data_IF_875017847471
#
_entry.id   IF_875017847471
#
_cell.length_a   1.000
_cell.length_b   1.000
_cell.length_c   1.000
_cell.angle_alpha   90.00
_cell.angle_beta   90.00
_cell.angle_gamma   90.00
#
_symmetry.space_group_name_H-M   'P 1'
#
loop_
_entity.id
_entity.type
_entity.pdbx_description
1 polymer ?
#
# COMPACT_ATOMS: atom_id res chain seq x y z
N UNK A 1 -1.71 -30.61 -4.82
CA UNK A 1 -1.78 -30.20 -6.44
C UNK A 1 -1.59 -28.56 -6.16
N UNK A 2 -0.57 -27.55 -6.44
CA UNK A 2 -1.37 -26.17 -6.16
C UNK A 2 -1.92 -25.55 -7.18
N UNK A 3 -2.76 -24.93 -6.65
CA UNK A 3 -3.95 -24.41 -7.54
C UNK A 3 -3.32 -23.21 -7.97
N UNK A 4 -3.38 -22.60 -8.86
CA UNK A 4 -2.58 -21.01 -9.42
C UNK A 4 -3.76 -20.47 -10.27
N UNK A 5 -3.61 -19.16 -10.25
CA UNK A 5 -4.68 -18.03 -11.41
C UNK A 5 -3.84 -17.03 -11.50
N UNK A 6 -2.76 -16.56 -12.39
CA UNK A 6 -2.30 -15.68 -12.90
C UNK A 6 -0.78 -15.40 -11.60
N UNK A 7 -0.54 -14.65 -11.09
CA UNK A 7 0.34 -14.74 -9.59
C UNK A 7 -0.05 -15.22 -8.73
N UNK A 8 -1.17 -15.43 -8.25
CA UNK A 8 -1.75 -16.12 -7.13
C UNK A 8 -1.50 -17.31 -6.98
N UNK A 9 -1.50 -17.73 -5.71
CA UNK A 9 -1.07 -19.70 -5.49
C UNK A 9 -2.62 -19.55 -4.44
N UNK A 10 -3.17 -20.77 -4.00
CA UNK A 10 -3.29 -21.22 -2.68
C UNK A 10 -3.14 -22.47 -2.56
N UNK A 11 -2.57 -21.96 -1.13
CA UNK A 11 -1.80 -23.63 -0.58
C UNK A 11 -3.05 -24.61 -0.02
N UNK A 12 -2.69 -25.57 -0.22
CA UNK A 12 -4.20 -26.77 0.11
C UNK A 12 -4.24 -27.28 1.37
N UNK A 13 -3.56 -26.75 1.87
CA UNK A 13 -3.65 -27.41 3.82
C UNK A 13 -3.58 -26.53 4.48
N UNK A 14 -3.33 -25.09 3.94
CA UNK A 14 -3.37 -23.91 5.35
C UNK A 14 -4.60 -22.92 4.55
N UNK A 15 -4.86 -23.13 3.18
CA UNK A 15 -5.72 -22.57 2.81
C UNK A 15 -4.76 -20.99 2.72
N UNK A 16 -4.02 -20.66 2.64
CA UNK A 16 -3.19 -19.40 2.75
C UNK A 16 -2.88 -18.92 1.10
N UNK A 17 -2.85 -17.69 0.71
CA UNK A 17 -2.88 -17.65 -0.50
C UNK A 17 -1.44 -17.11 -0.59
N UNK A 18 -1.24 -16.77 -2.00
CA UNK A 18 0.12 -16.60 -2.14
C UNK A 18 0.63 -15.40 -3.30
N UNK A 19 0.82 -14.57 -3.08
CA UNK A 19 1.30 -13.51 -4.62
C UNK A 19 2.78 -13.65 -4.91
N UNK A 20 3.31 -13.69 -5.93
CA UNK A 20 4.53 -14.20 -6.56
C UNK A 20 5.40 -14.57 -5.24
N UNK A 21 5.37 -15.42 -4.77
CA UNK A 21 5.70 -16.22 -3.38
C UNK A 21 5.85 -15.55 -2.11
N UNK A 22 5.18 -14.67 -1.88
CA UNK A 22 4.93 -13.78 -0.72
C UNK A 22 3.54 -14.18 -0.38
N UNK A 23 3.32 -14.59 1.04
CA UNK A 23 2.05 -15.14 1.37
C UNK A 23 1.26 -13.78 1.99
N UNK A 24 -0.05 -13.77 1.37
CA UNK A 24 -0.86 -13.00 1.99
C UNK A 24 -0.79 -12.33 3.29
N UNK A 25 -0.18 -12.97 4.07
CA UNK A 25 -0.46 -12.65 5.68
C UNK A 25 1.02 -11.87 5.85
N UNK A 26 2.07 -12.24 5.13
CA UNK A 26 3.09 -11.13 5.46
C UNK A 26 3.24 -9.84 4.28
N UNK A 27 2.57 -10.16 3.06
CA UNK A 27 1.91 -9.07 1.95
C UNK A 27 1.16 -7.66 2.64
N UNK A 28 0.29 -8.59 3.95
CA UNK A 28 -0.49 -7.84 4.83
C UNK A 28 0.11 -7.07 5.48
N UNK A 29 0.72 -7.43 6.52
CA UNK A 29 1.91 -6.66 7.73
C UNK A 29 2.81 -6.02 7.07
N UNK A 30 3.41 -6.54 5.65
CA UNK A 30 4.21 -5.15 5.37
C UNK A 30 3.66 -4.26 4.60
N UNK A 31 2.49 -4.21 4.15
CA UNK A 31 1.85 -2.85 4.12
C UNK A 31 1.85 -2.00 5.06
N UNK A 32 0.79 -2.61 6.36
CA UNK A 32 0.48 -2.28 7.56
C UNK A 32 2.33 -1.27 8.12
N UNK A 33 2.99 -1.96 8.05
CA UNK A 33 4.28 -1.22 8.67
C UNK A 33 4.75 -0.07 7.48
N UNK A 34 4.95 -0.68 6.39
CA UNK A 34 5.04 0.14 5.67
C UNK A 34 4.07 1.85 5.39
N UNK A 35 2.94 1.70 5.68
CA UNK A 35 1.76 2.84 5.75
C UNK A 35 2.01 3.57 6.92
N UNK A 36 2.22 3.40 7.98
CA UNK A 36 2.10 3.43 9.18
C UNK A 36 3.54 4.36 9.52
N UNK A 37 4.68 4.00 8.97
CA UNK A 37 5.71 4.66 9.05
C UNK A 37 5.72 5.84 8.01
N UNK A 38 5.22 5.55 7.07
CA UNK A 38 5.48 6.56 5.82
C UNK A 38 4.53 7.90 6.29
N UNK A 39 3.05 7.41 6.92
CA UNK A 39 2.16 8.55 6.78
C UNK A 39 2.50 9.26 8.21
N UNK A 40 3.04 8.06 8.86
CA UNK A 40 3.57 8.99 10.39
C UNK A 40 4.65 9.83 10.36
N UNK A 41 5.65 9.55 9.46
CA UNK A 41 7.12 10.29 8.83
C UNK A 41 6.38 11.71 8.17
N UNK A 42 5.49 11.57 7.73
CA UNK A 42 4.62 12.39 6.36
C UNK A 42 4.08 13.57 7.75
N UNK A 43 3.18 13.03 8.65
CA UNK A 43 3.05 14.40 9.27
C UNK A 43 3.87 15.00 10.64
N UNK A 44 4.53 14.63 10.29
CA UNK A 44 6.01 15.43 11.20
C UNK A 44 6.33 16.32 10.44
N UNK A 45 6.03 16.28 9.07
CA UNK A 45 6.28 17.49 7.91
C UNK A 45 5.95 18.63 7.59
N UNK A 46 6.15 19.57 7.77
CA UNK A 46 5.78 20.59 7.38
C UNK A 46 4.27 20.56 6.14
N UNK A 47 3.25 21.15 6.54
CA UNK A 47 1.68 21.29 5.25
C UNK A 47 2.86 22.16 4.33
N UNK A 48 2.57 21.89 2.82
CA UNK A 48 3.09 22.99 1.66
C UNK A 48 2.47 22.66 0.67
N UNK A 49 2.12 23.29 -0.66
CA UNK A 49 1.78 23.16 -1.64
C UNK A 49 1.97 22.17 -2.45
N UNK A 50 1.63 21.15 -3.23
CA UNK A 50 2.00 20.30 -4.16
C UNK A 50 2.33 20.80 -5.24
N UNK A 51 3.74 20.95 -5.69
CA UNK A 51 4.20 21.04 -7.35
C UNK A 51 4.25 19.95 -7.76
N UNK A 52 4.89 20.06 -9.01
CA UNK A 52 4.69 19.31 -10.30
C UNK A 52 5.98 18.25 -10.02
N UNK A 53 7.12 18.76 -9.44
CA UNK A 53 7.88 17.72 -9.20
C UNK A 53 7.43 16.60 -8.37
N UNK A 54 6.48 17.13 -7.42
CA UNK A 54 6.08 16.12 -6.59
C UNK A 54 5.41 14.78 -6.92
N UNK A 55 4.97 14.61 -8.01
CA UNK A 55 4.08 13.70 -9.17
C UNK A 55 4.93 12.84 -9.06
N UNK A 56 6.34 12.67 -9.47
CA UNK A 56 7.72 12.04 -9.60
C UNK A 56 8.20 11.08 -8.62
N UNK A 57 8.14 11.95 -7.92
CA UNK A 57 8.76 11.79 -6.48
C UNK A 57 8.80 10.42 -5.83
N UNK A 58 9.73 9.59 -5.78
CA UNK A 58 9.50 7.54 -5.20
C UNK A 58 10.41 7.79 -3.80
N UNK A 59 10.13 8.30 -2.60
CA UNK A 59 10.65 7.38 -1.44
C UNK A 59 10.53 5.96 -1.34
N UNK A 60 11.57 5.59 -0.63
CA UNK A 60 12.09 3.70 -0.51
C UNK A 60 12.77 4.01 0.99
N UNK A 61 12.08 3.25 1.47
CA UNK A 61 12.50 2.88 2.74
C UNK A 61 12.90 1.25 3.11
N UNK A 62 14.18 0.79 3.71
CA UNK A 62 14.41 -0.58 4.51
C UNK A 62 13.99 -1.33 5.36
N UNK A 63 13.24 -2.27 5.36
CA UNK A 63 12.19 -3.36 6.72
C UNK A 63 13.49 -4.08 6.79
N UNK A 64 14.55 -4.69 7.51
CA UNK A 64 15.10 -5.56 8.03
C UNK A 64 14.20 -6.07 9.11
N UNK A 65 14.39 -7.94 9.04
CA UNK A 65 13.73 -8.36 10.08
C UNK A 65 13.81 -7.98 11.29
N UNK A 66 15.45 -8.01 11.58
CA UNK A 66 15.72 -7.61 12.68
C UNK A 66 15.55 -5.88 13.16
N UNK A 67 14.98 -4.75 12.73
CA UNK A 67 14.95 -4.07 12.90
C UNK A 67 16.12 -2.73 12.39
N UNK A 68 16.22 -1.82 12.66
CA UNK A 68 17.11 -0.80 12.44
C UNK A 68 16.46 0.70 13.51
N UNK A 69 17.53 1.41 13.33
CA UNK A 69 17.23 2.94 13.80
C UNK A 69 16.48 3.78 13.26
N UNK A 70 15.53 3.25 12.10
CA UNK A 70 14.59 4.02 11.32
C UNK A 70 13.13 3.01 11.31
N UNK A 71 13.41 2.06 11.54
CA UNK A 71 12.02 0.74 11.45
C UNK A 71 12.30 -0.25 12.66
N UNK A 72 11.17 -0.68 12.85
CA UNK A 72 11.01 -1.71 14.26
C UNK A 72 11.00 -3.14 13.39
N UNK A 73 11.83 -3.93 14.46
CA UNK A 73 11.82 -4.96 14.21
C UNK A 73 10.74 -5.86 13.97
N UNK A 74 10.42 -6.84 12.91
CA UNK A 74 8.98 -7.80 12.51
C UNK A 74 9.37 -9.33 12.47
N UNK A 75 8.63 -10.22 12.50
CA UNK A 75 8.01 -11.54 12.18
C UNK A 75 8.54 -11.85 10.55
N UNK A 76 8.11 -10.76 9.29
CA UNK A 76 8.37 -10.87 7.96
C UNK A 76 9.80 -11.13 7.47
N UNK A 77 9.63 -12.00 6.61
CA UNK A 77 11.38 -11.67 5.70
C UNK A 77 11.98 -10.11 5.45
N UNK A 78 12.99 -9.17 5.22
CA UNK A 78 13.28 -8.21 4.91
C UNK A 78 12.44 -7.55 3.57
N UNK A 79 12.13 -6.51 3.36
CA UNK A 79 11.63 -5.76 2.99
C UNK A 79 11.85 -4.54 2.00
N UNK A 80 11.61 -3.62 0.93
CA UNK A 80 11.72 -2.31 1.03
C UNK A 80 10.29 -1.52 0.69
N UNK A 81 10.14 -0.41 1.32
CA UNK A 81 8.58 -0.26 0.79
C UNK A 81 8.61 1.00 0.00
N UNK A 82 8.01 1.44 -0.98
CA UNK A 82 8.56 2.12 -2.20
C UNK A 82 7.07 3.51 -1.73
N UNK A 83 6.98 4.26 -1.57
CA UNK A 83 5.94 5.31 -1.36
C UNK A 83 5.73 6.27 -2.65
N UNK A 84 4.98 5.89 -3.72
CA UNK A 84 4.83 7.06 -4.69
C UNK A 84 4.10 8.43 -4.55
N UNK A 85 4.85 9.27 -4.77
CA UNK A 85 4.14 10.77 -4.84
C UNK A 85 3.79 11.44 -3.32
N UNK A 86 3.79 11.29 -2.66
CA UNK A 86 3.58 11.15 -0.93
C UNK A 86 3.06 12.15 -0.42
N UNK A 87 3.90 13.61 -1.32
CA UNK A 87 3.26 14.92 -0.63
C UNK A 87 1.96 14.90 -1.77
N UNK A 88 1.59 14.35 -2.75
CA UNK A 88 0.94 14.46 -3.90
C UNK A 88 -0.67 13.39 -2.96
N UNK A 89 -0.37 12.49 -2.66
CA UNK A 89 -1.34 11.36 -1.77
C UNK A 89 -1.91 12.12 -0.46
N UNK A 90 -0.88 13.07 0.42
CA UNK A 90 -1.22 13.55 1.29
C UNK A 90 -2.34 14.71 0.83
N UNK A 91 -2.01 15.58 -0.02
CA UNK A 91 -3.00 16.18 -0.32
C UNK A 91 -4.37 15.58 -1.30
N UNK A 92 -4.09 14.37 -2.06
CA UNK A 92 -5.82 14.08 -2.40
C UNK A 92 -6.80 13.58 -1.00
N UNK A 93 -5.58 12.99 0.04
CA UNK A 93 -6.80 12.70 0.97
C UNK A 93 -7.44 14.03 1.64
N UNK A 94 -6.43 14.95 2.47
CA UNK A 94 -7.09 16.10 2.40
C UNK A 94 -8.13 16.10 1.68
N UNK A 95 -8.22 16.40 0.41
CA UNK A 95 -9.18 16.86 -0.76
C UNK A 95 -10.65 16.10 -0.66
N UNK A 96 -10.25 14.83 -0.35
CA UNK A 96 -11.18 13.60 -0.02
C UNK A 96 -11.62 13.76 1.65
N UNK A 97 -11.29 14.58 2.56
CA UNK A 97 -11.89 14.44 3.66
C UNK A 97 -11.13 13.59 4.63
N UNK A 98 -10.13 12.72 4.52
CA UNK A 98 -9.42 11.68 5.30
C UNK A 98 -8.53 12.45 5.90
N UNK A 99 -8.60 12.01 6.85
CA UNK A 99 -7.56 12.37 8.16
C UNK A 99 -6.42 11.64 8.24
N UNK A 100 -5.38 11.87 8.56
CA UNK A 100 -4.31 10.96 8.78
C UNK A 100 -4.45 9.93 9.35
N UNK A 101 -4.92 10.05 10.77
CA UNK A 101 -5.04 9.51 12.02
C UNK A 101 -6.30 8.08 11.52
N UNK A 102 -7.35 9.05 10.86
CA UNK A 102 -8.13 7.69 10.55
C UNK A 102 -7.99 6.59 9.49
N UNK A 103 -7.05 7.51 8.56
CA UNK A 103 -6.56 6.37 7.70
C UNK A 103 -5.36 5.43 8.31
N UNK A 104 -4.93 5.64 9.41
CA UNK A 104 -3.56 4.93 9.77
C UNK A 104 -4.48 3.98 10.78
N UNK A 105 -6.02 4.34 11.58
CA UNK A 105 -6.25 3.57 11.88
C UNK A 105 -7.17 2.57 11.47
N UNK A 106 -7.78 2.71 10.31
CA UNK A 106 -8.50 1.93 9.05
C UNK A 106 -7.59 0.98 8.80
N UNK A 107 -6.74 1.21 8.45
CA UNK A 107 -5.64 0.75 7.22
C UNK A 107 -4.90 -0.25 8.43
N UNK A 108 -4.03 0.29 9.53
CA UNK A 108 -3.11 -0.19 10.44
C UNK A 108 -2.83 -0.64 11.52
N UNK A 109 -4.40 -0.31 12.14
CA UNK A 109 -5.21 -1.00 13.50
C UNK A 109 -5.29 -2.46 13.78
N UNK A 110 -6.63 -2.79 12.34
CA UNK A 110 -6.89 -4.05 12.49
C UNK A 110 -6.34 -5.16 11.03
N UNK A 111 -6.51 -5.85 11.15
CA UNK A 111 -5.71 -6.57 10.07
C UNK A 111 -7.04 -6.73 8.92
N UNK A 112 -6.02 -6.84 8.03
CA UNK A 112 -6.65 -6.69 6.43
C UNK A 112 -7.19 -7.68 5.97
N UNK A 113 -8.33 -7.49 5.54
CA UNK A 113 -9.47 -8.76 5.00
C UNK A 113 -9.44 -9.26 3.49
N UNK A 114 -9.33 -10.23 3.34
CA UNK A 114 -8.70 -10.65 1.91
C UNK A 114 -9.86 -11.13 1.31
N UNK A 115 -10.02 -10.78 0.23
CA UNK A 115 -11.48 -10.21 -0.67
C UNK A 115 -11.17 -11.92 -1.67
N UNK A 116 -11.85 -12.80 -1.82
CA UNK A 116 -11.60 -14.11 -2.60
C UNK A 116 -12.03 -13.64 -4.05
N UNK A 117 -12.28 -12.60 -4.34
CA UNK A 117 -12.65 -12.47 -5.82
C UNK A 117 -11.62 -11.96 -6.90
N UNK A 118 -10.65 -12.25 -6.61
CA UNK A 118 -9.59 -11.73 -8.18
C UNK A 118 -10.46 -12.01 -9.14
N UNK A 119 -10.90 -10.73 -9.63
CA UNK A 119 -11.46 -10.88 -10.92
C UNK A 119 -10.27 -11.29 -12.36
N UNK A 120 -10.50 -11.21 -13.56
CA UNK A 120 -10.10 -11.76 -14.83
C UNK A 120 -8.13 -11.24 -14.61
N UNK A 121 -8.00 -10.15 -13.71
CA UNK A 121 -6.89 -10.21 -13.84
C UNK A 121 -5.74 -10.64 -12.91
N UNK A 122 -5.94 -11.67 -11.84
CA UNK A 122 -5.45 -12.28 -11.37
C UNK A 122 -4.97 -11.19 -9.86
N UNK A 123 -5.43 -10.07 -9.84
CA UNK A 123 -5.32 -8.88 -8.98
C UNK A 123 -5.72 -9.50 -7.43
N UNK A 124 -4.96 -9.38 -6.43
CA UNK A 124 -5.35 -9.84 -5.30
C UNK A 124 -6.10 -8.02 -4.57
N UNK A 125 -7.07 -8.25 -3.53
CA UNK A 125 -7.56 -7.61 -3.43
C UNK A 125 -7.61 -7.45 -1.60
N UNK A 126 -8.10 -6.22 -0.86
CA UNK A 126 -7.95 -6.36 0.59
C UNK A 126 -8.77 -5.18 0.66
N UNK A 127 -9.66 -5.56 2.21
CA UNK A 127 -10.28 -4.69 2.36
C UNK A 127 -9.89 -4.17 3.97
N UNK A 128 -9.93 -2.93 4.28
CA UNK A 128 -9.88 -2.63 5.83
C UNK A 128 -11.18 -3.05 6.86
N UNK A 129 -10.91 -3.08 7.97
CA UNK A 129 -12.07 -3.55 8.74
C UNK A 129 -13.65 -3.06 9.23
N UNK A 130 -12.91 -1.54 9.04
CA UNK A 130 -14.38 -0.83 8.49
C UNK A 130 -14.92 -0.61 7.01
N UNK A 131 -14.70 -1.19 6.41
CA UNK A 131 -14.90 -1.65 4.94
C UNK A 131 -14.92 0.21 4.22
N UNK A 132 -14.29 0.97 4.78
CA UNK A 132 -13.64 2.38 4.18
C UNK A 132 -12.99 2.28 3.44
N UNK A 133 -11.98 0.95 3.24
CA UNK A 133 -10.57 1.43 2.07
C UNK A 133 -10.17 0.14 1.58
N UNK A 134 -10.22 -0.01 0.19
CA UNK A 134 -10.04 -1.16 -0.99
C UNK A 134 -8.09 -1.04 -0.88
N UNK A 135 -7.34 -1.72 -0.80
CA UNK A 135 -6.20 -2.00 -1.11
C UNK A 135 -6.13 -3.14 -2.82
N UNK A 136 -5.54 -3.12 -3.87
CA UNK A 136 -5.58 -3.14 -5.04
C UNK A 136 -4.49 -3.79 -5.51
N UNK A 137 -3.47 -4.52 -5.63
CA UNK A 137 -2.30 -5.29 -6.50
C UNK A 137 -2.46 -4.80 -7.49
N UNK A 138 -1.52 -3.94 -8.15
CA UNK A 138 -1.92 -3.29 -9.91
C UNK A 138 -0.50 -4.51 -10.45
N UNK A 139 -0.65 -4.22 -11.85
CA UNK A 139 0.54 -4.42 -13.00
C UNK A 139 1.56 -3.52 -12.93
N UNK A 140 3.08 -3.36 -13.21
CA UNK A 140 3.86 -2.47 -13.00
C UNK A 140 3.51 -1.53 -14.09
N UNK A 141 2.72 -1.77 -15.31
CA UNK A 141 2.58 -1.10 -16.79
C UNK A 141 1.52 -0.01 -15.88
N UNK A 142 0.57 -0.58 -14.60
CA UNK A 142 -0.74 0.09 -14.44
C UNK A 142 -0.14 0.75 -12.89
N UNK A 143 0.95 0.79 -12.73
CA UNK A 143 1.20 1.78 -11.56
C UNK A 143 1.92 3.13 -12.42
N UNK A 144 2.37 2.70 -13.48
CA UNK A 144 2.91 3.81 -14.65
C UNK A 144 2.43 4.66 -14.92
N UNK A 145 1.01 3.58 -15.42
CA UNK A 145 0.52 4.89 -15.97
C UNK A 145 -0.31 5.64 -14.72
N UNK A 146 -1.19 5.46 -13.58
CA UNK A 146 -1.38 6.16 -12.63
C UNK A 146 -0.40 7.53 -11.82
N UNK A 147 0.60 6.83 -12.21
CA UNK A 147 1.28 8.05 -11.62
C UNK A 147 1.77 9.09 -13.14
N UNK A 148 1.75 8.62 -14.18
CA UNK A 148 1.56 9.51 -15.20
C UNK A 148 0.09 10.35 -15.16
N UNK A 149 -0.94 10.02 -14.44
CA UNK A 149 -2.10 10.27 -14.68
C UNK A 149 -2.07 11.31 -13.67
N UNK A 150 -1.27 11.28 -12.33
CA UNK A 150 -1.38 12.58 -11.53
C UNK A 150 -1.53 14.10 -11.51
N UNK A 151 -0.70 14.81 -12.36
CA UNK A 151 -0.91 15.92 -12.39
C UNK A 151 -2.44 15.78 -13.22
N UNK A 152 -2.41 15.02 -14.06
CA UNK A 152 -4.34 15.42 -15.32
C UNK A 152 -5.56 14.91 -13.93
N UNK A 153 -5.02 14.18 -12.87
CA UNK A 153 -6.33 13.90 -11.67
C UNK A 153 -6.02 15.66 -11.00
N UNK A 154 -5.28 15.93 -10.47
CA UNK A 154 -4.71 17.19 -9.52
C UNK A 154 -5.37 18.28 -10.29
N UNK A 155 -5.21 18.71 -11.60
CA UNK A 155 -5.76 19.34 -12.56
C UNK A 155 -7.81 19.68 -13.21
N UNK A 156 -8.04 18.24 -12.86
CA UNK A 156 -9.77 18.20 -13.15
C UNK A 156 -10.23 18.90 -11.78
N UNK A 157 -9.90 18.99 -10.30
CA UNK A 157 -10.35 19.10 -9.08
C UNK A 157 -10.11 20.49 -8.70
N UNK A 158 -9.61 21.54 -9.27
CA UNK A 158 -9.03 23.17 -9.47
C UNK A 158 -9.68 23.52 -10.60
#
# INVERSE_FOLDING_TARGET
MKKTIGHRGVETNTGETTYKKTTSSALKGAIQLGITHTVGSLSQKAERDVLMQDFVVVESIFFPSEGSNLTPAHHYSDFRFKTYAPIAFRYFRELFGIRPDDYLYSLCNDGLIELSNSGASGSLFYVSSDDEFIIKTVQHKEAEFLQKLLPGYFMVRY
#
